data_IF_381750769992
#
_entry.id   IF_381750769992
#
_cell.length_a   1.000
_cell.length_b   1.000
_cell.length_c   1.000
_cell.angle_alpha   90.00
_cell.angle_beta   90.00
_cell.angle_gamma   90.00
#
_symmetry.space_group_name_H-M   'P 1'
#
loop_
_entity.id
_entity.type
_entity.pdbx_description
1 polymer ?
#
# COMPACT_ATOMS: atom_id res chain seq x y z
N UNK A 1 -4.05 25.73 -9.57
CA UNK A 1 -3.65 25.74 -8.01
C UNK A 1 -4.78 26.23 -7.10
N UNK A 2 -5.58 27.21 -7.58
CA UNK A 2 -6.82 27.99 -6.38
C UNK A 2 -7.61 27.06 -6.31
N UNK A 3 -8.55 26.42 -7.82
CA UNK A 3 -9.44 25.12 -7.71
C UNK A 3 -8.75 24.10 -6.64
N UNK A 4 -7.73 23.67 -6.64
CA UNK A 4 -7.27 22.18 -6.03
C UNK A 4 -7.43 22.65 -4.49
N UNK A 5 -6.96 23.64 -4.04
CA UNK A 5 -6.72 23.90 -2.29
C UNK A 5 -8.34 24.17 -1.88
N UNK A 6 -9.08 25.23 -3.06
CA UNK A 6 -10.32 24.99 -2.47
C UNK A 6 -11.28 23.43 -2.31
N UNK A 7 -10.97 23.14 -3.40
CA UNK A 7 -11.22 21.38 -3.25
C UNK A 7 -10.93 20.38 -2.23
N UNK A 8 -9.64 20.94 -1.45
CA UNK A 8 -8.97 20.08 -0.54
C UNK A 8 -9.59 20.72 1.03
N UNK A 9 -10.45 21.88 1.13
CA UNK A 9 -11.03 22.60 2.52
C UNK A 9 -12.13 21.94 2.39
N UNK A 10 -12.71 21.72 1.65
CA UNK A 10 -14.31 21.17 1.15
C UNK A 10 -14.03 19.63 1.35
N UNK A 11 -13.41 19.35 1.09
CA UNK A 11 -12.70 17.48 1.74
C UNK A 11 -12.20 17.22 3.02
N UNK A 12 -11.65 18.47 3.56
CA UNK A 12 -11.54 18.50 5.16
C UNK A 12 -12.55 18.72 5.92
N UNK A 13 -14.05 19.28 5.54
CA UNK A 13 -14.70 20.14 6.41
C UNK A 13 -15.70 18.14 5.58
N UNK A 14 -16.21 17.61 5.12
CA UNK A 14 -16.85 16.38 4.74
C UNK A 14 -16.54 15.44 5.50
N UNK A 15 -15.11 15.21 5.44
CA UNK A 15 -14.23 14.09 6.08
C UNK A 15 -14.58 14.38 7.43
N UNK A 16 -14.46 15.18 7.98
CA UNK A 16 -14.69 15.40 9.50
C UNK A 16 -16.36 15.68 10.15
N UNK A 17 -17.14 16.03 9.19
CA UNK A 17 -18.72 15.83 9.30
C UNK A 17 -19.19 14.17 9.04
N UNK A 18 -18.18 13.43 8.22
CA UNK A 18 -18.96 12.41 7.74
C UNK A 18 -18.22 11.12 8.12
N UNK A 19 -17.54 11.22 8.75
CA UNK A 19 -16.38 10.62 8.70
C UNK A 19 -16.00 8.60 8.67
N UNK A 20 -17.43 8.17 8.82
CA UNK A 20 -17.42 7.02 7.97
C UNK A 20 -18.20 6.77 7.07
N UNK A 21 -18.92 7.74 7.37
CA UNK A 21 -20.06 7.33 5.74
C UNK A 21 -19.51 6.99 4.34
N UNK A 22 -19.49 6.76 3.14
CA UNK A 22 -19.21 6.87 2.05
C UNK A 22 -18.26 7.90 1.23
N UNK A 23 -19.07 8.81 1.78
CA UNK A 23 -18.56 10.94 1.10
C UNK A 23 -17.45 11.29 2.40
N UNK A 24 -17.40 10.82 3.20
CA UNK A 24 -16.35 11.29 4.14
C UNK A 24 -15.36 10.53 4.07
N UNK A 25 -15.25 8.96 3.53
CA UNK A 25 -13.97 8.02 3.25
C UNK A 25 -13.76 8.51 1.95
N UNK A 26 -14.48 8.66 1.20
CA UNK A 26 -13.84 9.46 -0.19
C UNK A 26 -13.35 10.68 0.06
N UNK A 27 -13.92 11.60 0.47
CA UNK A 27 -13.09 13.15 0.83
C UNK A 27 -11.87 12.70 1.93
N UNK A 28 -11.94 11.90 1.95
CA UNK A 28 -10.53 11.28 3.18
C UNK A 28 -9.16 11.10 2.02
N UNK A 29 -9.50 10.27 1.18
CA UNK A 29 -9.03 9.66 0.18
C UNK A 29 -8.70 10.57 -0.55
N UNK A 30 -9.30 11.23 -1.12
CA UNK A 30 -8.79 12.48 -2.11
C UNK A 30 -8.15 13.59 -0.78
N UNK A 31 -7.83 13.69 0.16
CA UNK A 31 -6.99 14.34 0.84
C UNK A 31 -5.61 13.69 0.54
N UNK A 32 -5.62 12.68 0.81
CA UNK A 32 -4.59 11.27 1.25
C UNK A 32 -4.02 11.51 -0.03
N UNK A 33 -4.11 11.36 -1.15
CA UNK A 33 -4.17 11.35 -2.63
C UNK A 33 -3.36 12.69 -3.15
N UNK A 34 -4.38 13.87 -2.94
CA UNK A 34 -3.41 15.20 -2.73
C UNK A 34 -2.14 15.46 -2.06
N UNK A 35 -1.86 14.82 -1.09
CA UNK A 35 -0.62 14.97 -0.17
C UNK A 35 0.13 13.89 -0.87
N UNK A 36 0.12 12.84 -0.79
CA UNK A 36 0.67 11.87 -2.04
C UNK A 36 1.58 12.22 -3.31
N UNK A 37 0.15 12.89 -3.76
CA UNK A 37 0.89 13.94 -5.39
C UNK A 37 2.14 15.52 -5.08
N UNK A 38 1.60 15.54 -4.26
CA UNK A 38 2.42 17.10 -3.53
C UNK A 38 3.66 16.16 -2.85
N UNK A 39 4.46 14.70 -2.59
CA UNK A 39 5.15 14.70 -1.77
C UNK A 39 5.51 14.56 -0.45
N UNK A 40 3.82 14.92 0.12
CA UNK A 40 3.72 15.35 1.66
C UNK A 40 3.75 14.11 2.51
N UNK A 41 4.62 12.98 2.39
CA UNK A 41 4.52 11.51 2.79
C UNK A 41 3.89 11.19 4.18
N UNK A 42 4.36 11.90 5.38
CA UNK A 42 3.70 12.25 6.17
C UNK A 42 2.15 12.63 6.83
N UNK A 43 1.79 13.57 5.33
CA UNK A 43 0.31 13.68 5.72
C UNK A 43 -0.13 12.63 5.24
N UNK A 44 -0.38 12.03 3.85
CA UNK A 44 -0.37 11.13 2.93
C UNK A 44 -0.83 10.22 3.86
N UNK A 45 -0.07 9.53 4.43
CA UNK A 45 0.37 8.47 5.38
C UNK A 45 -0.73 8.80 6.22
N UNK A 46 -0.78 9.50 7.05
CA UNK A 46 -2.16 10.11 8.24
C UNK A 46 -3.21 9.84 7.66
N UNK A 47 -3.93 10.35 6.71
CA UNK A 47 -5.27 10.44 5.84
C UNK A 47 -5.45 8.54 5.39
N UNK A 48 -4.37 8.07 5.27
CA UNK A 48 -4.37 6.56 4.85
C UNK A 48 -4.26 5.99 6.36
N UNK A 49 -3.66 5.96 7.12
CA UNK A 49 -3.90 5.22 8.32
C UNK A 49 -5.28 5.54 9.19
N UNK A 50 -5.41 6.79 8.87
CA UNK A 50 -6.87 6.66 9.35
C UNK A 50 -7.96 5.78 8.58
N UNK A 51 -7.94 6.18 7.26
CA UNK A 51 -8.82 5.24 5.98
C UNK A 51 -8.87 3.38 6.52
N UNK A 52 -7.94 2.63 6.67
CA UNK A 52 -7.21 1.46 6.74
C UNK A 52 -7.73 1.60 8.66
N UNK A 53 -8.16 2.07 9.40
CA UNK A 53 -8.56 1.98 10.69
C UNK A 53 -10.18 2.57 10.93
N UNK A 54 -10.48 3.08 9.81
CA UNK A 54 -12.11 3.33 10.36
C UNK A 54 -13.39 2.96 8.62
N UNK A 55 -12.52 1.99 7.99
CA UNK A 55 -13.31 1.30 6.82
C UNK A 55 -13.57 0.32 7.24
N UNK A 56 -14.93 -0.13 6.79
CA UNK A 56 -15.44 -1.03 7.10
C UNK A 56 -15.37 -1.88 5.28
N UNK A 57 -15.03 -1.46 4.80
CA UNK A 57 -14.22 -1.71 3.07
C UNK A 57 -13.22 -2.19 3.26
N UNK A 58 -13.26 -3.43 3.07
CA UNK A 58 -11.76 -4.61 2.74
C UNK A 58 -10.90 -4.11 1.96
N UNK A 59 -11.17 -3.95 0.76
CA UNK A 59 -10.79 -3.63 -0.75
C UNK A 59 -10.37 -2.16 -0.12
N UNK A 60 -10.70 -1.04 0.39
CA UNK A 60 -10.39 0.15 0.66
C UNK A 60 -9.61 0.10 2.00
N UNK A 61 -9.43 -0.54 2.76
CA UNK A 61 -8.57 -0.81 3.80
C UNK A 61 -7.16 -1.54 3.66
N UNK A 62 -7.39 -2.26 2.56
CA UNK A 62 -5.89 -3.04 2.07
C UNK A 62 -5.25 -1.86 1.06
N UNK A 63 -6.28 -1.32 0.22
CA UNK A 63 -5.27 -0.31 -0.74
C UNK A 63 -4.64 1.01 0.33
N UNK A 64 -4.98 1.43 1.48
CA UNK A 64 -5.00 2.24 2.11
C UNK A 64 -3.65 1.76 2.75
N UNK A 65 -3.59 0.71 3.56
CA UNK A 65 -2.11 0.20 4.02
C UNK A 65 -0.98 -0.17 2.49
N UNK A 66 -1.70 -0.47 1.74
CA UNK A 66 -0.82 -0.34 0.18
C UNK A 66 -0.10 0.45 -0.30
N UNK A 67 -0.66 1.58 0.07
CA UNK A 67 -0.36 3.09 -0.45
C UNK A 67 0.65 3.45 1.24
N UNK A 68 0.37 3.32 2.33
CA UNK A 68 1.28 3.73 3.18
C UNK A 68 2.68 2.96 2.58
N UNK A 69 2.49 1.52 2.95
CA UNK A 69 3.69 0.70 2.42
C UNK A 69 4.50 1.44 1.36
N UNK A 70 3.86 1.96 0.20
CA UNK A 70 4.57 2.38 -0.88
C UNK A 70 5.32 3.94 -0.54
N UNK A 71 4.77 4.22 0.63
CA UNK A 71 5.50 5.65 1.32
C UNK A 71 6.50 5.37 1.62
N UNK A 72 6.63 4.73 2.24
CA UNK A 72 7.20 4.40 3.14
C UNK A 72 8.60 3.60 2.40
N UNK A 73 8.41 2.75 1.17
CA UNK A 73 9.33 2.82 0.28
C UNK A 73 10.10 3.66 -0.08
N UNK A 74 9.17 4.90 -0.93
CA UNK A 74 9.86 6.10 -1.18
C UNK A 74 10.88 6.70 -0.29
N UNK A 75 10.48 6.74 1.27
CA UNK A 75 11.49 7.20 2.01
C UNK A 75 12.66 6.02 2.02
N UNK A 76 13.16 5.46 1.41
CA UNK A 76 13.86 4.11 1.77
C UNK A 76 13.72 3.59 3.33
N UNK A 77 12.45 4.05 3.94
CA UNK A 77 12.16 2.68 5.23
C UNK A 77 11.60 1.70 5.00
N UNK A 78 12.61 0.80 4.44
CA UNK A 78 12.42 -0.44 4.53
C UNK A 78 11.39 -1.43 5.17
N UNK A 79 11.91 -0.74 6.87
CA UNK A 79 11.24 -2.06 8.18
C UNK A 79 9.59 -1.40 8.09
N UNK A 80 9.47 -0.12 7.81
CA UNK A 80 8.51 0.55 8.41
C UNK A 80 7.32 -0.20 6.93
N UNK A 81 7.95 0.01 5.42
CA UNK A 81 7.07 -0.82 4.33
C UNK A 81 7.08 -2.27 4.81
N UNK A 82 7.64 -3.00 5.44
CA UNK A 82 7.72 -4.58 5.78
C UNK A 82 6.20 -4.90 6.53
N UNK A 83 6.59 -3.82 7.43
CA UNK A 83 5.36 -3.63 8.61
C UNK A 83 4.16 -3.58 7.80
N UNK A 84 3.83 -2.84 7.17
CA UNK A 84 2.77 -1.85 6.69
C UNK A 84 2.24 -2.87 5.98
N UNK A 85 3.10 -3.65 4.88
CA UNK A 85 2.40 -5.03 3.98
C UNK A 85 2.39 -6.24 4.40
N UNK A 86 3.09 -6.35 5.71
CA UNK A 86 2.53 -7.43 6.56
C UNK A 86 0.89 -7.35 7.33
N UNK A 87 0.81 -6.22 7.34
CA UNK A 87 -0.93 -6.40 7.95
C UNK A 87 -1.44 -6.60 6.76
N UNK A 88 -1.02 -6.16 5.10
CA UNK A 88 -2.35 -6.19 4.26
C UNK A 88 -2.43 -8.02 4.31
N UNK A 89 -1.01 -8.42 4.26
CA UNK A 89 -0.92 -10.12 3.93
C UNK A 89 -1.62 -10.69 5.38
N UNK A 90 -1.47 -10.47 6.41
CA UNK A 90 -2.11 -11.03 7.68
C UNK A 90 -3.66 -11.00 7.71
N UNK A 91 -4.20 -9.41 7.74
CA UNK A 91 -5.17 -9.59 7.92
C UNK A 91 -6.77 -9.38 6.27
N UNK A 92 -5.78 -9.08 5.48
CA UNK A 92 -6.49 -9.06 3.75
C UNK A 92 -6.47 -10.07 2.63
N UNK A 93 -6.25 -11.14 3.14
CA UNK A 93 -5.98 -11.89 2.47
C UNK A 93 -6.58 -12.51 0.68
N UNK A 94 -7.75 -12.32 1.12
CA UNK A 94 -8.70 -11.73 -0.28
C UNK A 94 -8.98 -11.37 -1.14
N UNK A 95 -7.91 -9.82 -0.27
CA UNK A 95 -8.03 -8.62 -1.48
C UNK A 95 -7.74 -8.84 -2.97
N UNK A 96 -8.41 -9.14 -3.56
CA UNK A 96 -7.93 -9.68 -5.54
C UNK A 96 -6.75 -8.75 -5.71
N UNK A 97 -6.87 -7.28 -5.75
CA UNK A 97 -6.21 -6.14 -6.15
C UNK A 97 -4.75 -5.69 -5.62
N UNK A 98 -5.61 -5.66 -4.23
CA UNK A 98 -4.13 -4.82 -3.19
C UNK A 98 -3.32 -6.20 -2.29
N UNK A 99 -4.20 -7.42 -2.02
CA UNK A 99 -3.18 -8.61 -1.73
C UNK A 99 -1.94 -8.48 -2.33
N UNK A 100 -2.27 -9.17 -4.01
CA UNK A 100 -0.60 -10.34 -4.26
C UNK A 100 0.12 -8.23 -4.86
N UNK A 101 -0.49 -7.13 -5.27
CA UNK A 101 0.49 -6.10 -4.93
C UNK A 101 1.13 -5.61 -3.93
N UNK A 102 0.67 -5.68 -2.42
CA UNK A 102 1.21 -5.85 -1.41
C UNK A 102 2.27 -7.00 -1.25
N UNK A 103 2.44 -8.36 -1.55
CA UNK A 103 3.01 -9.10 -1.07
C UNK A 103 4.24 -8.92 -2.52
N UNK A 104 4.15 -8.33 -3.59
CA UNK A 104 5.28 -8.46 -4.71
C UNK A 104 6.24 -6.67 -4.05
N UNK A 105 5.47 -5.44 -3.44
CA UNK A 105 5.95 -4.72 -2.99
C UNK A 105 6.76 -5.09 -1.17
N UNK A 106 6.78 -6.06 -0.75
CA UNK A 106 6.75 -6.51 0.59
C UNK A 106 7.84 -7.37 0.00
N UNK A 107 8.14 -8.34 -0.81
CA UNK A 107 9.72 -9.31 -1.20
C UNK A 107 10.82 -7.60 -1.88
N UNK A 108 10.19 -6.47 -2.62
CA UNK A 108 11.07 -6.12 -2.93
C UNK A 108 11.60 -5.20 -1.54
N UNK A 109 10.89 -4.95 -0.76
CA UNK A 109 11.29 -4.14 0.52
C UNK A 109 12.16 -5.16 1.29
N UNK A 110 11.86 -6.09 1.45
CA UNK A 110 12.88 -7.50 1.64
C UNK A 110 14.43 -7.73 0.58
N UNK A 111 14.04 -7.39 -0.72
CA UNK A 111 15.59 -7.42 -1.22
C UNK A 111 15.93 -6.12 -0.77
N UNK A 112 15.30 -4.74 -1.18
CA UNK A 112 15.65 -3.33 -0.97
C UNK A 112 16.82 -3.11 0.65
N UNK A 113 16.03 -4.01 1.75
CA UNK A 113 16.71 -4.14 3.19
C UNK A 113 17.64 -5.21 2.62
N UNK A 114 18.19 -5.94 2.22
CA UNK A 114 19.28 -7.00 2.21
C UNK A 114 18.73 -8.43 2.66
N UNK A 115 17.32 -8.39 3.17
CA UNK A 115 16.90 -9.57 3.37
C UNK A 115 16.42 -10.80 2.40
N UNK A 116 17.39 -11.34 1.44
CA UNK A 116 17.07 -12.04 0.40
C UNK A 116 16.45 -13.25 0.14
N UNK A 117 16.61 -13.85 1.65
CA UNK A 117 15.86 -15.14 1.85
C UNK A 117 14.46 -14.73 2.26
N UNK A 118 14.29 -13.92 3.05
CA UNK A 118 12.44 -13.39 2.92
C UNK A 118 11.87 -12.99 2.09
N UNK A 119 12.69 -12.70 1.31
CA UNK A 119 12.12 -11.82 -0.44
C UNK A 119 11.22 -13.33 -1.08
N UNK A 120 13.10 -14.23 -1.30
CA UNK A 120 12.12 -15.77 -2.11
C UNK A 120 11.14 -16.33 -1.34
N UNK A 121 11.51 -16.46 0.07
CA UNK A 121 9.74 -17.21 0.20
C UNK A 121 9.00 -16.06 0.25
N UNK A 122 8.17 -14.53 -0.09
CA UNK A 122 7.35 -13.61 -0.31
C UNK A 122 7.08 -13.75 -2.05
N UNK A 123 7.84 -13.97 -2.85
CA UNK A 123 8.37 -14.13 -4.49
C UNK A 123 7.29 -15.65 -4.80
N UNK A 124 7.87 -16.78 -3.68
CA UNK A 124 7.38 -18.08 -3.95
C UNK A 124 6.02 -18.50 -3.51
N UNK A 125 5.63 -17.38 -2.65
CA UNK A 125 4.32 -17.75 -1.92
C UNK A 125 3.52 -16.91 -2.69
N UNK A 126 3.76 -15.59 -3.80
CA UNK A 126 2.98 -14.90 -4.67
C UNK A 126 2.82 -15.81 -5.70
N UNK A 127 3.99 -16.39 -6.34
CA UNK A 127 3.90 -17.14 -7.32
C UNK A 127 3.39 -18.53 -7.44
N UNK A 128 3.43 -19.07 -6.32
CA UNK A 128 2.18 -20.17 -5.83
C UNK A 128 0.72 -19.63 -6.09
N UNK A 129 0.19 -18.61 -6.01
CA UNK A 129 -1.00 -18.08 -5.81
C UNK A 129 -1.94 -17.49 -6.85
N UNK A 130 -0.65 -16.68 -7.80
CA UNK A 130 -1.11 -15.94 -8.94
C UNK A 130 -0.19 -16.70 -10.27
N UNK A 131 0.22 -17.61 -10.30
CA UNK A 131 1.30 -18.23 -11.54
C UNK A 131 1.37 -17.07 -12.83
N UNK A 132 0.23 -16.75 -13.47
CA UNK A 132 -0.09 -16.40 -14.46
C UNK A 132 -0.11 -15.02 -15.17
N UNK A 133 -0.56 -14.57 -13.57
CA UNK A 133 -1.19 -12.65 -13.91
C UNK A 133 0.68 -12.02 -13.72
N UNK A 134 -0.06 -10.78 -14.27
CA UNK A 134 1.33 -9.81 -14.00
C UNK A 134 1.95 -9.63 -12.81
N UNK A 135 1.55 -10.00 -11.43
CA UNK A 135 2.12 -10.11 -10.08
C UNK A 135 3.17 -11.72 -10.10
N UNK A 136 2.50 -12.52 -10.79
CA UNK A 136 3.12 -13.94 -10.39
C UNK A 136 4.65 -14.12 -11.24
N UNK A 137 4.27 -13.21 -12.39
CA UNK A 137 5.22 -13.20 -13.73
C UNK A 137 6.71 -12.12 -13.03
N UNK A 138 6.08 -11.26 -12.70
CA UNK A 138 7.07 -10.36 -11.80
C UNK A 138 7.82 -10.62 -10.59
N UNK A 139 6.81 -11.25 -10.31
CA UNK A 139 7.69 -12.23 -8.60
C UNK A 139 8.74 -13.26 -9.34
N UNK A 140 7.97 -14.06 -10.27
CA UNK A 140 9.12 -15.33 -11.01
C UNK A 140 10.36 -14.81 -11.27
N UNK A 141 10.56 -13.37 -11.88
CA UNK A 141 11.59 -12.81 -12.46
C UNK A 141 12.49 -12.35 -11.91
N UNK A 142 11.57 -11.68 -9.93
CA UNK A 142 12.35 -11.53 -9.10
C UNK A 142 13.27 -12.65 -8.62
N UNK A 143 12.46 -13.38 -8.10
CA UNK A 143 12.87 -14.74 -7.60
C UNK A 143 14.04 -15.68 -8.55
N UNK A 144 14.09 -15.46 -9.53
CA UNK A 144 15.24 -15.90 -10.65
C UNK A 144 16.42 -15.03 -10.45
N UNK A 145 16.21 -13.77 -10.58
CA UNK A 145 17.28 -13.31 -10.65
C UNK A 145 18.25 -13.33 -8.96
N UNK A 146 17.15 -13.42 -7.70
CA UNK A 146 18.01 -13.58 -6.95
C UNK A 146 18.57 -15.05 -6.40
N UNK A 147 18.07 -15.83 -7.18
CA UNK A 147 18.74 -17.15 -6.90
C UNK A 147 19.74 -17.71 -7.39
N UNK A 148 20.33 -16.75 -8.62
CA UNK A 148 21.30 -16.63 -9.39
C UNK A 148 22.55 -16.07 -9.33
N UNK A 149 22.15 -14.91 -7.85
CA UNK A 149 23.59 -14.39 -7.70
C UNK A 149 24.40 -14.99 -6.21
N UNK A 150 23.48 -15.83 -5.76
CA UNK A 150 23.74 -17.23 -4.48
C UNK A 150 24.63 -17.81 -5.15
#
# INVERSE_FOLDING_TARGET
MNDTLRSIDLYKAVSREFPTTPYGLNARYKIAMYYRSNSMHDSARKEFEILSSISQDNDLAAESLYRIGELWMRDTAWDKAIETFLIVKDKYPNVEVWFPLSLLNLGEAYEKKGENDSAIDIYKALTAINPDDDYGRTARNRLKNLTKTK
#
